data_IF_795244759201
#
_entry.id   IF_795244759201
#
_cell.length_a   1.000
_cell.length_b   1.000
_cell.length_c   1.000
_cell.angle_alpha   90.00
_cell.angle_beta   90.00
_cell.angle_gamma   90.00
#
_symmetry.space_group_name_H-M   'P 1'
#
loop_
_entity.id
_entity.type
_entity.pdbx_description
1 polymer ?
#
# COMPACT_ATOMS: atom_id res chain seq x y z
N UNK A 1 8.92 82.43 -40.20
CA UNK A 1 8.62 80.99 -41.23
C UNK A 1 10.21 80.33 -41.33
N UNK A 2 10.37 79.34 -41.28
CA UNK A 2 9.21 78.07 -40.93
C UNK A 2 9.90 77.43 -39.49
N UNK A 3 8.94 76.26 -39.32
CA UNK A 3 9.00 74.96 -38.24
C UNK A 3 9.53 74.16 -38.93
N UNK A 4 10.96 73.12 -38.77
CA UNK A 4 10.53 72.30 -37.64
C UNK A 4 11.10 70.95 -36.59
N UNK A 5 10.33 70.32 -35.83
CA UNK A 5 10.12 68.94 -35.58
C UNK A 5 11.39 68.58 -34.50
N UNK A 6 10.71 68.94 -32.84
CA UNK A 6 11.06 68.04 -32.08
C UNK A 6 10.80 66.33 -32.17
N UNK A 7 12.09 65.33 -32.60
CA UNK A 7 12.01 64.20 -32.42
C UNK A 7 11.96 63.54 -30.66
N UNK A 8 11.11 63.82 -30.23
CA UNK A 8 11.38 62.58 -29.17
C UNK A 8 11.44 61.06 -29.33
N UNK A 9 12.33 60.74 -28.90
CA UNK A 9 12.29 58.66 -29.19
C UNK A 9 11.93 58.36 -27.77
N UNK A 10 10.56 57.79 -28.64
CA UNK A 10 9.94 56.40 -26.94
C UNK A 10 10.92 55.27 -27.27
N UNK A 11 10.99 55.05 -26.02
CA UNK A 11 11.73 53.53 -25.36
C UNK A 11 10.38 52.43 -25.80
N UNK A 12 10.48 51.81 -26.32
CA UNK A 12 9.46 50.78 -25.83
C UNK A 12 9.76 49.52 -25.39
N UNK A 13 10.11 49.92 -24.16
CA UNK A 13 9.79 48.48 -23.46
C UNK A 13 8.82 47.05 -23.68
N UNK A 14 9.57 46.28 -24.57
CA UNK A 14 8.78 44.96 -24.34
C UNK A 14 8.98 43.89 -22.99
N UNK A 15 7.98 44.19 -22.20
CA UNK A 15 7.79 42.90 -20.89
C UNK A 15 7.11 41.79 -21.65
N UNK A 16 7.63 40.53 -21.65
CA UNK A 16 7.45 39.33 -22.31
C UNK A 16 6.93 38.69 -20.84
N UNK A 17 5.57 38.65 -21.07
CA UNK A 17 5.33 37.96 -19.95
C UNK A 17 5.38 36.37 -19.89
N UNK A 18 6.06 35.64 -19.64
CA UNK A 18 6.43 33.98 -19.72
C UNK A 18 4.55 33.54 -18.41
N UNK A 19 3.57 33.09 -19.18
CA UNK A 19 2.84 32.21 -18.45
C UNK A 19 3.28 30.74 -18.66
N UNK A 20 4.43 30.24 -17.73
CA UNK A 20 4.39 28.84 -17.51
C UNK A 20 3.22 28.26 -16.88
N UNK A 21 2.39 27.89 -17.81
CA UNK A 21 1.32 26.77 -17.82
C UNK A 21 2.21 25.36 -16.89
N UNK A 22 2.02 25.29 -15.65
CA UNK A 22 2.62 24.14 -15.38
C UNK A 22 1.60 23.19 -15.41
N UNK A 23 1.72 22.18 -16.20
CA UNK A 23 0.45 21.01 -16.75
C UNK A 23 0.55 19.90 -15.44
N UNK A 24 0.40 20.06 -14.33
CA UNK A 24 0.00 19.40 -13.08
C UNK A 24 -0.42 17.93 -13.78
N UNK A 25 0.37 17.10 -14.22
CA UNK A 25 0.18 16.01 -14.59
C UNK A 25 -0.45 14.94 -13.34
N UNK A 26 -2.26 14.58 -13.63
CA UNK A 26 -3.19 13.83 -12.79
C UNK A 26 -2.00 12.70 -12.84
N UNK A 27 -0.90 12.56 -11.11
CA UNK A 27 -0.99 11.30 -10.62
C UNK A 27 -1.82 10.45 -11.22
N UNK A 28 -1.70 9.43 -11.77
CA UNK A 28 -2.06 8.24 -12.02
C UNK A 28 -2.58 7.16 -10.95
N UNK A 29 -3.53 7.73 -10.14
CA UNK A 29 -4.76 6.79 -9.15
C UNK A 29 -4.34 5.82 -9.99
N UNK A 30 -3.39 4.84 -9.40
CA UNK A 30 -3.38 3.26 -10.05
C UNK A 30 -4.82 2.59 -9.98
N UNK A 31 -5.69 2.96 -11.28
CA UNK A 31 -6.42 1.70 -11.50
C UNK A 31 -5.98 0.55 -10.76
N UNK A 32 -6.43 -0.13 -9.59
CA UNK A 32 -6.91 -1.03 -8.99
C UNK A 32 -6.80 -2.07 -10.60
N UNK A 33 -6.22 -2.87 -11.21
CA UNK A 33 -6.35 -3.45 -11.95
C UNK A 33 -8.18 -4.34 -11.97
N UNK A 34 -9.11 -4.94 -13.20
CA UNK A 34 -10.27 -5.34 -12.74
C UNK A 34 -9.80 -6.63 -11.96
N UNK A 35 -10.47 -6.64 -10.63
CA UNK A 35 -10.44 -7.48 -9.67
C UNK A 35 -10.51 -8.61 -10.66
N UNK A 36 -9.65 -9.76 -10.27
CA UNK A 36 -10.24 -11.16 -10.94
C UNK A 36 -11.58 -11.59 -10.21
N UNK A 37 -12.34 -12.44 -11.13
CA UNK A 37 -13.50 -13.27 -10.17
C UNK A 37 -13.62 -14.29 -9.29
N UNK A 38 -12.68 -13.92 -8.72
CA UNK A 38 -12.06 -15.12 -7.58
C UNK A 38 -12.31 -14.03 -6.57
N UNK A 39 -11.65 -12.84 -6.89
CA UNK A 39 -11.34 -12.05 -6.24
C UNK A 39 -12.57 -11.07 -5.60
N UNK A 40 -13.26 -10.73 -6.32
CA UNK A 40 -14.91 -10.38 -6.16
C UNK A 40 -15.26 -11.04 -5.68
N UNK A 41 -15.81 -12.16 -5.87
CA UNK A 41 -16.50 -12.93 -5.21
C UNK A 41 -16.47 -12.89 -3.71
N UNK A 42 -15.27 -11.79 -2.87
CA UNK A 42 -15.15 -11.61 -1.44
C UNK A 42 -15.24 -9.96 -1.31
N UNK A 43 -15.63 -9.12 -2.26
CA UNK A 43 -16.01 -7.82 -2.01
C UNK A 43 -17.45 -7.15 -1.99
N UNK A 44 -17.83 -6.70 -0.92
CA UNK A 44 -18.90 -6.93 -0.61
C UNK A 44 -19.06 -5.33 -0.66
N UNK A 45 -18.00 -4.51 -0.28
CA UNK A 45 -18.06 -3.00 -0.78
C UNK A 45 -17.44 -2.55 -1.48
N UNK A 46 -17.95 -2.28 -2.72
CA UNK A 46 -17.30 -1.14 -4.18
C UNK A 46 -17.29 0.19 -3.92
N UNK A 47 -18.00 0.67 -3.43
CA UNK A 47 -18.68 2.07 -4.01
C UNK A 47 -17.27 2.99 -3.54
N UNK A 48 -17.26 3.94 -4.77
CA UNK A 48 -15.93 4.72 -4.44
C UNK A 48 -16.10 5.81 -2.97
N UNK A 49 -17.16 6.15 -2.24
CA UNK A 49 -17.27 6.32 -1.05
C UNK A 49 -17.81 6.02 -0.45
N UNK A 50 -17.91 5.79 0.95
CA UNK A 50 -17.62 4.91 2.67
C UNK A 50 -17.56 5.77 3.67
N UNK A 51 -18.58 5.81 4.42
CA UNK A 51 -18.81 6.46 5.52
C UNK A 51 -19.16 5.13 6.83
N UNK A 52 -18.68 4.97 7.44
CA UNK A 52 -18.40 4.12 8.87
C UNK A 52 -19.04 5.14 9.93
N UNK A 53 -20.31 5.30 10.36
CA UNK A 53 -20.91 6.48 11.20
C UNK A 53 -20.95 5.50 12.72
N UNK A 54 -20.92 6.31 13.77
CA UNK A 54 -21.59 5.85 15.39
C UNK A 54 -20.91 4.71 15.60
N UNK A 55 -18.91 4.46 15.03
CA UNK A 55 -18.28 4.28 15.56
C UNK A 55 -17.15 4.82 16.80
N UNK A 56 -16.52 3.45 17.39
CA UNK A 56 -15.60 3.34 18.26
C UNK A 56 -14.49 3.49 17.59
N UNK A 57 -12.99 4.62 17.67
CA UNK A 57 -11.88 4.46 17.03
C UNK A 57 -10.95 4.25 18.32
N UNK A 58 -10.01 3.00 17.73
CA UNK A 58 -9.18 2.81 18.03
C UNK A 58 -7.61 3.01 17.05
N UNK A 59 -7.32 4.32 17.11
CA UNK A 59 -6.75 4.97 15.71
C UNK A 59 -5.30 4.15 15.52
N UNK A 60 -4.36 3.23 16.72
CA UNK A 60 -2.97 2.67 16.88
C UNK A 60 -2.52 3.39 17.37
N UNK A 61 -2.21 5.10 17.61
CA UNK A 61 -1.09 5.76 18.09
C UNK A 61 -1.04 5.84 19.59
N UNK A 62 -1.65 5.05 20.13
CA UNK A 62 -2.01 4.60 22.09
C UNK A 62 -2.61 5.87 22.57
N UNK A 63 -3.16 6.31 22.07
CA UNK A 63 -4.21 7.75 22.78
C UNK A 63 -5.31 7.10 22.62
N UNK A 64 -6.21 7.18 23.80
CA UNK A 64 -7.63 6.82 24.01
C UNK A 64 -8.38 6.58 23.00
N UNK A 65 -9.49 5.26 23.23
CA UNK A 65 -10.35 4.88 22.16
C UNK A 65 -11.37 6.34 22.55
N UNK A 66 -11.83 6.61 21.25
CA UNK A 66 -12.17 8.09 20.71
C UNK A 66 -13.67 7.20 20.59
N UNK A 67 -15.32 7.47 21.06
CA UNK A 67 -16.84 6.71 20.67
C UNK A 67 -17.15 7.76 19.97
N UNK A 68 -18.64 7.31 19.11
CA UNK A 68 -18.94 8.74 18.19
C UNK A 68 -18.45 9.29 17.19
N UNK A 69 -17.60 8.02 16.53
CA UNK A 69 -16.89 9.07 14.89
C UNK A 69 -17.32 8.07 14.16
N UNK A 70 -17.09 8.69 12.76
CA UNK A 70 -16.84 8.94 11.28
C UNK A 70 -15.98 8.87 10.85
N UNK A 71 -15.82 7.59 10.21
CA UNK A 71 -14.53 7.22 9.25
C UNK A 71 -14.81 7.53 7.93
N UNK A 72 -14.99 8.48 7.10
CA UNK A 72 -14.96 9.00 5.16
C UNK A 72 -13.49 7.76 5.11
N UNK A 73 -14.07 7.24 3.85
CA UNK A 73 -13.00 6.38 3.18
C UNK A 73 -13.32 7.28 1.39
N UNK A 74 -12.70 7.50 1.11
CA UNK A 74 -12.62 7.78 -0.47
C UNK A 74 -11.73 7.21 -1.57
N UNK A 75 -12.19 6.45 -2.62
CA UNK A 75 -11.32 5.84 -3.24
C UNK A 75 -9.74 4.86 -2.85
N UNK A 76 -10.41 4.11 -1.44
CA UNK A 76 -10.09 3.18 -0.57
C UNK A 76 -8.53 4.08 0.11
N UNK A 77 -8.84 5.22 0.57
CA UNK A 77 -8.13 5.75 1.50
C UNK A 77 -9.34 6.75 2.46
N UNK A 78 -8.21 6.54 3.43
CA UNK A 78 -8.91 7.42 4.76
C UNK A 78 -8.94 8.99 4.36
N UNK A 79 -10.18 9.49 3.98
CA UNK A 79 -10.19 11.15 4.07
C UNK A 79 -10.41 11.96 4.83
N UNK A 80 -11.26 11.38 6.17
CA UNK A 80 -11.25 12.24 7.43
C UNK A 80 -11.94 11.14 8.06
N UNK A 81 -11.38 11.30 9.66
CA UNK A 81 -11.88 10.49 10.88
C UNK A 81 -12.00 12.16 12.04
N UNK A 82 -13.52 11.95 12.65
CA UNK A 82 -13.24 12.62 13.59
C UNK A 82 -14.98 12.59 13.99
N UNK A 83 -15.16 13.55 15.22
CA UNK A 83 -16.98 13.20 15.87
C UNK A 83 -17.67 13.09 14.91
N UNK A 84 -18.77 12.44 14.72
CA UNK A 84 -19.92 12.10 13.66
C UNK A 84 -20.41 13.58 13.63
N UNK A 85 -20.93 14.50 14.14
CA UNK A 85 -21.43 16.28 14.23
C UNK A 85 -20.66 16.83 13.34
N UNK A 86 -18.82 16.63 13.11
CA UNK A 86 -17.85 17.70 12.45
C UNK A 86 -17.69 16.49 11.15
N UNK A 87 -17.52 15.62 10.44
CA UNK A 87 -17.29 14.93 9.75
C UNK A 87 -18.62 15.12 8.50
N UNK A 88 -17.86 15.82 7.31
CA UNK A 88 -19.24 16.13 6.25
C UNK A 88 -19.54 14.52 5.48
N UNK A 89 -20.66 13.71 5.24
CA UNK A 89 -20.62 13.12 3.96
C UNK A 89 -21.52 13.54 3.06
N UNK A 90 -20.66 12.85 2.24
CA UNK A 90 -20.73 13.50 0.34
C UNK A 90 -21.85 13.03 0.47
N UNK A 91 -23.05 13.55 -0.59
CA UNK A 91 -23.89 12.39 -1.42
C UNK A 91 -23.96 11.70 -1.95
N UNK A 92 -24.49 10.49 -1.66
CA UNK A 92 -24.02 9.03 -2.80
C UNK A 92 -23.14 8.05 -2.12
N UNK A 93 -22.34 8.84 -0.70
CA UNK A 93 -21.47 7.66 -0.06
C UNK A 93 -22.13 6.46 0.34
N UNK A 94 -21.79 5.61 0.30
CA UNK A 94 -22.14 4.42 1.04
C UNK A 94 -22.34 4.60 1.98
N UNK A 95 -23.39 4.35 3.23
CA UNK A 95 -23.39 4.84 4.90
C UNK A 95 -23.39 3.55 5.77
N UNK A 96 -21.97 3.64 6.43
CA UNK A 96 -22.67 2.21 7.48
C UNK A 96 -22.74 2.91 8.53
N UNK A 97 -23.97 2.99 9.28
CA UNK A 97 -24.38 2.82 11.13
C UNK A 97 -23.70 2.14 11.45
N UNK A 98 -22.83 2.08 12.34
CA UNK A 98 -22.15 0.62 13.10
C UNK A 98 -22.11 1.26 14.41
N UNK A 99 -23.24 1.69 15.09
CA UNK A 99 -23.11 1.91 16.64
C UNK A 99 -22.86 0.50 17.30
N UNK A 100 -21.72 0.54 18.46
CA UNK A 100 -21.62 -0.29 19.21
C UNK A 100 -20.43 -1.71 18.42
N UNK A 101 -19.99 -1.03 17.44
CA UNK A 101 -18.66 -1.06 16.96
C UNK A 101 -17.66 -0.51 17.23
N UNK A 102 -16.08 -1.29 17.39
CA UNK A 102 -15.03 -0.70 17.25
C UNK A 102 -13.94 -0.96 16.09
N UNK A 103 -14.15 0.29 15.25
CA UNK A 103 -12.73 0.45 14.01
C UNK A 103 -11.31 0.64 14.98
N UNK A 104 -10.67 -0.58 14.28
CA UNK A 104 -9.23 -0.78 14.61
C UNK A 104 -8.58 -0.63 12.79
N UNK A 105 -7.32 0.12 13.41
CA UNK A 105 -6.50 -0.31 11.77
C UNK A 105 -6.26 -1.95 11.15
N UNK A 106 -6.46 -2.21 10.21
CA UNK A 106 -5.98 -3.37 9.67
C UNK A 106 -4.48 -3.68 10.32
N UNK A 107 -4.30 -5.15 10.56
CA UNK A 107 -3.34 -5.46 11.14
C UNK A 107 -1.88 -5.79 10.30
N UNK A 108 -1.16 -5.77 10.88
CA UNK A 108 0.70 -5.62 10.26
C UNK A 108 1.37 -6.65 11.10
N UNK A 109 1.05 -7.59 10.13
CA UNK A 109 1.88 -8.64 10.43
C UNK A 109 3.72 -8.58 10.39
N UNK A 110 4.45 -9.13 11.49
CA UNK A 110 5.98 -8.67 10.80
C UNK A 110 7.18 -9.52 10.86
N UNK A 111 6.56 -10.86 11.04
CA UNK A 111 7.29 -12.21 11.17
C UNK A 111 6.20 -12.98 10.73
N UNK A 112 6.02 -13.08 9.25
CA UNK A 112 5.13 -14.15 8.57
C UNK A 112 6.14 -14.98 7.56
N UNK A 113 4.97 -16.46 7.39
CA UNK A 113 5.37 -17.28 6.67
C UNK A 113 4.63 -17.56 5.34
N UNK A 114 4.77 -17.83 3.98
CA UNK A 114 3.87 -18.14 3.01
C UNK A 114 4.58 -19.88 3.14
N UNK A 115 4.99 -20.66 4.26
CA UNK A 115 5.23 -22.14 3.80
C UNK A 115 4.98 -22.30 5.38
N UNK A 116 4.53 -24.03 5.26
CA UNK A 116 5.25 -24.15 6.54
C UNK A 116 5.96 -25.54 6.77
N UNK A 117 6.37 -26.08 7.77
CA UNK A 117 7.76 -27.22 8.00
C UNK A 117 6.82 -28.39 8.69
N UNK A 118 6.85 -29.33 7.76
CA UNK A 118 6.05 -30.58 8.87
C UNK A 118 7.19 -31.37 8.38
N UNK A 119 6.88 -32.60 9.17
CA UNK A 119 8.10 -33.97 9.76
C UNK A 119 8.95 -33.94 8.46
N UNK A 120 10.04 -33.95 8.20
CA UNK A 120 10.76 -33.77 7.03
C UNK A 120 10.17 -33.57 5.63
N UNK A 121 9.36 -32.26 5.51
CA UNK A 121 8.49 -31.94 4.14
C UNK A 121 8.40 -30.18 4.50
N UNK A 122 8.30 -29.62 3.51
CA UNK A 122 8.02 -28.07 3.05
C UNK A 122 7.07 -28.55 2.12
N UNK A 123 5.59 -27.33 2.79
CA UNK A 123 4.51 -27.37 1.83
C UNK A 123 4.62 -25.68 1.44
N UNK A 124 5.00 -25.01 0.71
CA UNK A 124 4.38 -23.70 0.00
C UNK A 124 2.98 -23.44 -0.07
N UNK A 125 2.62 -22.43 0.87
CA UNK A 125 0.84 -22.43 1.09
C UNK A 125 0.61 -20.83 0.59
N UNK A 126 1.17 -20.70 -0.55
CA UNK A 126 0.69 -19.32 -1.34
C UNK A 126 -0.84 -19.47 -1.78
N UNK A 127 -1.56 -20.61 -1.61
CA UNK A 127 -3.16 -20.85 -1.60
C UNK A 127 -3.95 -19.96 -0.29
N UNK A 128 -3.27 -20.45 0.51
CA UNK A 128 -4.21 -20.48 2.37
C UNK A 128 -3.62 -19.77 3.20
N UNK A 129 -2.12 -19.27 3.34
CA UNK A 129 -1.48 -18.23 4.31
C UNK A 129 -2.32 -16.85 3.81
N UNK A 130 -1.79 -16.69 2.71
CA UNK A 130 -2.77 -15.51 2.53
C UNK A 130 -3.79 -14.88 2.75
N UNK A 131 -4.77 -15.77 2.40
CA UNK A 131 -6.25 -15.87 2.66
C UNK A 131 -6.58 -15.83 4.47
N UNK A 132 -6.04 -16.97 4.83
CA UNK A 132 -5.83 -17.06 6.25
C UNK A 132 -5.45 -15.52 7.26
N UNK A 133 -4.36 -15.12 6.39
CA UNK A 133 -4.13 -13.85 7.28
C UNK A 133 -4.59 -12.73 7.13
N UNK A 134 -5.65 -12.14 6.03
CA UNK A 134 -6.64 -11.57 5.57
C UNK A 134 -8.19 -11.76 6.58
N UNK A 135 -8.31 -13.12 6.79
CA UNK A 135 -9.72 -13.39 7.40
C UNK A 135 -9.54 -13.03 8.74
N UNK A 136 -7.93 -13.05 9.43
CA UNK A 136 -7.16 -12.79 10.39
C UNK A 136 -7.20 -10.98 10.90
N UNK A 137 -7.54 -10.38 9.90
CA UNK A 137 -7.59 -9.34 10.11
C UNK A 137 -5.97 -8.87 10.09
N UNK A 138 -5.44 -9.37 9.10
CA UNK A 138 -3.91 -8.86 9.02
C UNK A 138 -4.06 -8.80 7.55
N UNK A 139 -3.74 -7.12 7.45
CA UNK A 139 -4.25 -6.70 5.36
C UNK A 139 -2.62 -6.28 5.27
N UNK A 140 -1.73 -6.41 6.09
CA UNK A 140 -0.25 -5.88 5.82
C UNK A 140 0.64 -7.13 6.29
N UNK A 141 1.55 -7.60 5.68
CA UNK A 141 2.59 -8.84 5.80
C UNK A 141 3.61 -8.24 5.83
N UNK A 142 4.88 -8.80 6.32
CA UNK A 142 6.65 -8.91 6.27
C UNK A 142 6.87 -10.21 5.92
N UNK A 143 7.32 -10.94 5.52
CA UNK A 143 8.00 -12.56 5.62
C UNK A 143 9.21 -12.30 5.84
N UNK A 144 9.63 -13.31 6.31
CA UNK A 144 11.28 -13.24 7.51
C UNK A 144 11.92 -14.25 7.23
N UNK A 145 12.43 -14.61 5.77
CA UNK A 145 12.65 -15.90 5.32
C UNK A 145 11.84 -16.36 4.16
N UNK A 146 12.00 -16.43 2.68
CA UNK A 146 11.68 -16.96 1.77
C UNK A 146 11.78 -18.52 2.12
N UNK A 147 11.10 -19.71 1.81
CA UNK A 147 11.48 -20.94 1.44
C UNK A 147 11.73 -20.90 0.00
N UNK A 148 10.86 -20.37 -0.60
CA UNK A 148 10.79 -19.99 -2.35
C UNK A 148 10.60 -18.55 -2.80
N UNK A 149 11.80 -17.93 -2.71
CA UNK A 149 11.73 -16.14 -2.93
C UNK A 149 10.68 -16.03 -4.28
N UNK A 150 11.13 -16.79 -5.47
CA UNK A 150 10.30 -16.03 -7.02
C UNK A 150 9.06 -17.03 -6.51
N UNK A 151 8.26 -17.66 -5.87
CA UNK A 151 6.78 -17.96 -5.45
C UNK A 151 6.45 -16.52 -4.74
N UNK A 152 7.21 -16.04 -3.89
CA UNK A 152 6.49 -15.21 -3.07
C UNK A 152 6.48 -13.67 -3.59
N UNK A 153 7.64 -13.61 -4.63
CA UNK A 153 7.51 -12.19 -5.41
C UNK A 153 6.39 -12.71 -6.71
N UNK A 154 5.95 -13.50 -6.73
CA UNK A 154 4.75 -13.62 -7.78
C UNK A 154 3.63 -13.94 -6.98
N UNK A 155 3.65 -14.00 -5.83
CA UNK A 155 2.34 -13.89 -5.37
C UNK A 155 2.17 -12.87 -4.53
N UNK A 156 3.20 -11.54 -4.32
CA UNK A 156 3.13 -10.21 -3.90
C UNK A 156 2.33 -9.88 -5.15
N UNK A 157 3.05 -10.09 -6.22
CA UNK A 157 2.58 -9.34 -7.74
C UNK A 157 1.39 -9.55 -8.16
N UNK A 158 0.48 -10.75 -7.73
CA UNK A 158 -0.47 -11.25 -8.00
C UNK A 158 -1.63 -9.98 -7.03
N UNK A 159 -1.22 -10.49 -6.12
CA UNK A 159 -1.97 -9.69 -5.28
C UNK A 159 -2.69 -8.26 -5.41
N UNK A 160 -0.94 -7.76 -5.67
CA UNK A 160 -1.18 -6.01 -5.95
C UNK A 160 -1.80 -5.57 -7.65
N UNK A 161 -1.65 -6.72 -8.29
CA UNK A 161 -2.93 -6.52 -9.55
C UNK A 161 -4.21 -7.26 -9.48
N UNK A 162 -4.37 -7.51 -8.27
CA UNK A 162 -6.18 -7.98 -8.11
C UNK A 162 -6.11 -9.10 -8.56
N UNK A 163 -5.67 -10.08 -8.58
CA UNK A 163 -5.64 -11.71 -9.42
C UNK A 163 -5.71 -12.47 -8.10
N UNK A 164 -5.24 -12.34 -6.89
CA UNK A 164 -5.04 -13.09 -6.02
C UNK A 164 -5.55 -12.45 -4.52
N UNK A 165 -5.94 -13.23 -3.94
CA UNK A 165 -6.48 -12.79 -2.25
C UNK A 165 -5.44 -13.11 -1.16
N UNK A 166 -5.06 -11.48 -0.73
CA UNK A 166 -3.91 -11.89 0.30
C UNK A 166 -3.47 -10.18 0.88
N UNK A 167 -3.33 -10.20 1.90
CA UNK A 167 -2.01 -9.08 2.64
C UNK A 167 -1.72 -8.34 1.61
N UNK A 168 -1.53 -7.18 1.74
CA UNK A 168 -0.25 -5.77 1.35
C UNK A 168 1.37 -7.44 1.75
N UNK A 169 1.79 -7.91 0.49
CA UNK A 169 3.10 -8.33 0.99
C UNK A 169 4.01 -7.80 0.99
N UNK A 170 5.14 -7.31 2.18
CA UNK A 170 6.90 -6.85 2.27
C UNK A 170 7.46 -8.21 1.96
N UNK A 171 8.11 -9.03 0.78
CA UNK A 171 8.90 -9.77 0.85
C UNK A 171 10.05 -10.15 1.47
N UNK A 172 10.96 -10.86 1.85
CA UNK A 172 11.80 -10.93 2.72
C UNK A 172 13.12 -12.42 1.79
N UNK A 173 14.38 -12.10 1.41
CA UNK A 173 15.17 -13.17 0.86
C UNK A 173 14.97 -14.46 1.60
N UNK A 174 16.32 -15.15 0.13
CA UNK A 174 15.94 -16.57 1.31
C UNK A 174 16.76 -16.26 2.40
N UNK A 175 16.43 -17.27 3.57
CA UNK A 175 17.49 -17.22 4.92
C UNK A 175 19.20 -17.38 4.54
N UNK A 176 19.92 -16.37 4.99
CA UNK A 176 21.48 -16.13 4.95
C UNK A 176 21.66 -16.97 6.07
N UNK A 177 22.97 -18.02 6.09
CA UNK A 177 23.36 -18.20 7.70
C UNK A 177 24.85 -18.77 7.00
N UNK A 178 26.15 -18.62 7.99
CA UNK A 178 26.99 -19.52 7.92
C UNK A 178 26.84 -20.92 7.62
N UNK A 179 28.38 -21.14 8.19
CA UNK A 179 28.81 -22.90 8.16
C UNK A 179 28.01 -23.66 9.09
N UNK A 180 27.81 -24.48 8.90
CA UNK A 180 26.56 -25.58 9.92
C UNK A 180 25.10 -25.04 10.34
N UNK A 181 24.88 -24.00 9.56
CA UNK A 181 23.16 -23.80 9.56
C UNK A 181 22.13 -24.81 9.47
N UNK A 182 20.99 -24.63 9.40
CA UNK A 182 19.62 -25.73 9.16
C UNK A 182 20.28 -25.70 7.66
N UNK A 183 19.77 -26.76 6.95
CA UNK A 183 19.26 -26.95 5.49
C UNK A 183 18.65 -26.37 4.56
N UNK A 184 17.95 -25.60 5.45
CA UNK A 184 16.94 -24.30 4.83
C UNK A 184 17.22 -23.13 4.47
N UNK A 185 18.87 -23.19 5.30
CA UNK A 185 19.10 -21.47 4.58
C UNK A 185 20.46 -21.67 3.97
N UNK A 186 20.45 -20.29 2.59
CA UNK A 186 21.01 -20.31 2.04
C UNK A 186 22.23 -19.87 2.57
N UNK A 187 23.76 -21.11 2.09
CA UNK A 187 24.78 -21.20 3.37
C UNK A 187 25.67 -20.01 2.50
N UNK A 188 26.24 -18.61 3.55
CA UNK A 188 27.49 -17.95 2.60
C UNK A 188 28.47 -17.98 3.38
N UNK A 189 29.69 -18.43 3.03
CA UNK A 189 31.28 -18.56 3.51
C UNK A 189 31.54 -17.71 3.55
N UNK A 190 31.75 -16.08 3.45
CA UNK A 190 32.43 -14.90 3.46
C UNK A 190 31.67 -13.60 3.14
N UNK A 191 32.12 -12.53 3.85
CA UNK A 191 31.58 -11.42 3.98
C UNK A 191 30.85 -10.72 1.92
N UNK A 192 31.53 -11.34 1.23
CA UNK A 192 31.38 -10.89 -0.55
C UNK A 192 30.56 -11.94 -0.74
N UNK A 193 30.43 -13.13 -0.52
CA UNK A 193 29.07 -13.73 -0.91
C UNK A 193 27.77 -13.59 -0.39
N UNK A 194 27.74 -13.21 0.84
CA UNK A 194 26.60 -12.24 1.42
C UNK A 194 26.25 -10.63 0.88
N UNK A 195 27.18 -10.35 0.10
CA UNK A 195 26.45 -8.98 -0.31
C UNK A 195 26.09 -9.18 -1.82
N UNK A 196 27.04 -10.53 -2.60
CA UNK A 196 26.42 -10.60 -3.80
C UNK A 196 24.81 -11.45 -3.61
N UNK A 197 24.76 -12.40 -2.74
CA UNK A 197 22.97 -12.72 -2.66
C UNK A 197 22.20 -11.70 -2.01
N UNK A 198 22.61 -10.34 -1.40
CA UNK A 198 21.48 -9.76 -0.96
C UNK A 198 21.16 -8.74 -2.21
N UNK A 199 22.63 -8.19 -2.97
CA UNK A 199 22.64 -7.62 -4.32
C UNK A 199 21.55 -8.46 -5.16
N UNK A 200 21.53 -9.75 -5.78
CA UNK A 200 20.83 -10.46 -5.72
C UNK A 200 19.50 -10.13 -5.69
N UNK A 201 19.19 -10.49 -5.18
CA UNK A 201 17.46 -10.74 -4.18
C UNK A 201 17.25 -9.05 -4.50
N UNK A 202 17.63 -8.15 -3.86
CA UNK A 202 17.26 -6.60 -3.92
C UNK A 202 17.50 -6.30 -5.72
N UNK A 203 18.01 -6.99 -6.99
CA UNK A 203 17.64 -6.30 -7.74
C UNK A 203 16.17 -7.49 -8.60
N UNK A 204 16.20 -8.48 -8.06
CA UNK A 204 15.32 -9.01 -8.36
C UNK A 204 13.55 -8.52 -7.52
N UNK A 205 13.70 -7.14 -6.39
CA UNK A 205 12.57 -6.93 -6.56
C UNK A 205 12.29 -7.38 -4.72
N UNK A 206 12.66 -8.03 -3.65
CA UNK A 206 12.56 -8.17 -3.02
C UNK A 206 13.05 -7.23 -2.24
N UNK A 207 11.78 -7.11 -0.42
CA UNK A 207 11.84 -5.25 -0.35
C UNK A 207 12.94 -5.48 0.61
N UNK A 208 13.44 -6.74 1.79
CA UNK A 208 14.37 -6.77 2.88
C UNK A 208 14.24 -5.69 3.55
#
# INVERSE_FOLDING_TARGET
MPMPIVGRVFFVTLAATFVVLAAASPAAAQSAGSLSAAVREFVEISDPTVALTGVQVVDGTGAPAASGQTILIRDGRIAAVGPDAEVEIPDGARVLALDGHTVLPGFVGLHDHTFYMTRGRRVQLNFSAPRLYLASGVTTIRTTGAFSPYSELNLKRAIQEGQDIGPRMYITGPYLSGAGAMSQMFQVGTPEDARRVVAYWADEGVDW
#
